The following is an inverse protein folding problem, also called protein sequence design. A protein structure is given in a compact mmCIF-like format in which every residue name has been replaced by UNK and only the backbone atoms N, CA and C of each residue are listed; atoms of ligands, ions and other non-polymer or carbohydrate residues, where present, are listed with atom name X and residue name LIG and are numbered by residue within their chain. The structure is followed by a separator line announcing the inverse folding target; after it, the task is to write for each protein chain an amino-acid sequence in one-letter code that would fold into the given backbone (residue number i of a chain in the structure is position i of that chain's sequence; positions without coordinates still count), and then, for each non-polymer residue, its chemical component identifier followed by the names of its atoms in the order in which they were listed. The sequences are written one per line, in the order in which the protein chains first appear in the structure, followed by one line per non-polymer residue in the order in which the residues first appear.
data_IF_334183526447
#
_entry.id   IF_334183526447
#
_cell.length_a   1.000
_cell.length_b   1.000
_cell.length_c   1.000
_cell.angle_alpha   90.00
_cell.angle_beta   90.00
_cell.angle_gamma   90.00
#
_symmetry.space_group_name_H-M   'P 1'
#
loop_
_entity.id
_entity.type
_entity.pdbx_description
1 polymer ?
#
# COMPACT_ATOMS: atom_id res chain seq x y z
N UNK A 1 -44.36 28.20 44.56
CA UNK A 1 -42.80 27.82 44.64
C UNK A 1 -42.71 27.02 43.75
N UNK A 2 -41.75 27.22 42.71
CA UNK A 2 -40.99 25.99 41.91
C UNK A 2 -42.10 24.88 41.00
N UNK A 3 -41.68 24.92 39.87
CA UNK A 3 -42.17 24.01 38.88
C UNK A 3 -40.99 24.38 37.37
N UNK A 4 -39.61 24.23 37.88
CA UNK A 4 -38.65 24.51 37.03
C UNK A 4 -38.74 23.22 35.90
N UNK A 5 -39.22 23.05 35.00
CA UNK A 5 -39.04 21.91 33.48
C UNK A 5 -37.71 21.60 33.01
N UNK A 6 -37.12 20.88 33.30
CA UNK A 6 -35.77 20.63 32.94
C UNK A 6 -36.11 20.08 31.43
N UNK A 7 -35.57 20.76 30.27
CA UNK A 7 -35.01 20.59 29.06
C UNK A 7 -34.21 19.47 28.99
N UNK A 8 -34.38 18.15 29.24
CA UNK A 8 -33.67 17.10 28.74
C UNK A 8 -33.85 16.74 26.99
N UNK A 9 -32.75 17.79 26.62
CA UNK A 9 -32.39 17.49 25.34
C UNK A 9 -31.46 15.87 24.84
N UNK A 10 -31.76 14.81 24.98
CA UNK A 10 -31.11 13.85 24.78
C UNK A 10 -30.84 13.68 23.33
N UNK A 11 -30.26 14.57 23.01
CA UNK A 11 -29.22 14.30 21.69
C UNK A 11 -28.15 13.28 21.57
N UNK A 12 -29.30 12.00 21.10
CA UNK A 12 -28.25 10.81 20.97
C UNK A 12 -28.12 11.07 19.69
N UNK A 13 -26.07 11.27 19.83
CA UNK A 13 -25.34 11.90 18.22
C UNK A 13 -25.58 10.34 17.95
N UNK A 14 -26.38 9.98 17.09
CA UNK A 14 -25.63 8.71 16.23
C UNK A 14 -24.82 8.79 14.95
N UNK A 15 -23.52 8.92 15.17
CA UNK A 15 -22.56 9.08 14.89
C UNK A 15 -22.13 7.63 13.58
N UNK A 16 -23.18 7.55 12.99
CA UNK A 16 -23.41 6.10 12.46
C UNK A 16 -22.02 6.57 11.45
N UNK A 17 -21.06 6.46 11.69
CA UNK A 17 -19.78 6.06 10.98
C UNK A 17 -19.89 4.71 9.36
N UNK A 18 -20.45 5.46 8.58
CA UNK A 18 -20.65 4.60 8.05
C UNK A 18 -19.06 3.58 7.38
N UNK A 19 -19.35 3.27 7.90
CA UNK A 19 -17.66 1.94 7.56
C UNK A 19 -18.36 1.68 6.34
N UNK A 20 -17.41 2.12 5.24
CA UNK A 20 -18.12 1.63 3.60
C UNK A 20 -17.32 0.30 3.77
N UNK A 21 -17.97 -0.36 3.29
CA UNK A 21 -17.20 -2.01 3.06
C UNK A 21 -16.47 -2.05 1.85
N UNK A 22 -15.51 -2.16 2.52
CA UNK A 22 -14.30 -1.90 0.82
C UNK A 22 -14.60 -2.44 -0.39
N UNK A 23 -14.47 -2.50 -1.34
CA UNK A 23 -14.70 -3.00 -2.89
C UNK A 23 -13.49 -3.63 -3.17
N UNK A 24 -12.52 -4.35 -2.88
CA UNK A 24 -11.48 -4.75 -3.60
C UNK A 24 -11.49 -5.28 -5.32
N UNK A 25 -11.11 -4.31 -5.55
CA UNK A 25 -10.74 -5.05 -7.51
C UNK A 25 -9.11 -6.18 -7.22
N UNK A 26 -8.17 -5.91 -6.72
CA UNK A 26 -7.10 -6.84 -6.31
C UNK A 26 -6.23 -6.26 -5.11
N UNK A 27 -6.20 -7.43 -4.62
CA UNK A 27 -5.49 -7.55 -3.19
C UNK A 27 -4.27 -8.70 -3.11
N UNK A 28 -2.82 -8.58 -2.57
CA UNK A 28 -2.10 -9.53 -2.51
C UNK A 28 -1.52 -9.21 -1.52
N UNK A 29 -1.01 -10.65 -0.75
CA UNK A 29 0.11 -10.64 0.07
C UNK A 29 1.31 -11.03 -0.30
N UNK A 30 2.41 -9.99 -0.53
CA UNK A 30 3.39 -9.86 -1.39
C UNK A 30 4.76 -10.63 -0.67
N UNK A 31 5.05 -11.99 -1.32
CA UNK A 31 6.26 -13.13 -0.78
C UNK A 31 5.29 -13.88 0.41
N UNK A 32 3.97 -14.01 0.85
CA UNK A 32 3.07 -14.55 1.06
C UNK A 32 2.40 -15.56 1.05
N UNK A 33 0.87 -16.15 1.91
CA UNK A 33 0.18 -16.91 1.68
C UNK A 33 -1.03 -15.86 1.65
N UNK A 34 -2.01 -16.45 1.04
CA UNK A 34 -3.34 -15.48 1.18
C UNK A 34 -3.86 -15.03 2.59
N UNK A 35 -4.42 -14.17 2.84
CA UNK A 35 -4.89 -14.07 4.06
C UNK A 35 -6.11 -12.67 3.72
N UNK A 36 -6.88 -12.71 4.84
CA UNK A 36 -8.00 -12.25 4.82
C UNK A 36 -8.08 -11.05 6.18
N UNK A 37 -7.62 -9.84 6.16
CA UNK A 37 -7.94 -8.41 7.25
C UNK A 37 -9.01 -8.75 7.91
N UNK A 38 -8.54 -7.99 9.65
CA UNK A 38 -9.91 -7.38 10.12
C UNK A 38 -11.00 -6.68 9.45
N UNK A 39 -10.84 -6.10 8.39
CA UNK A 39 -12.16 -5.54 7.42
C UNK A 39 -12.85 -6.12 6.48
N UNK A 40 -12.11 -7.76 5.97
CA UNK A 40 -12.86 -8.60 5.52
C UNK A 40 -12.22 -8.57 4.31
N UNK A 41 -11.18 -7.79 3.97
CA UNK A 41 -10.12 -7.75 2.13
C UNK A 41 -9.71 -9.26 2.48
N UNK A 42 -9.92 -9.85 1.23
CA UNK A 42 -8.72 -11.16 1.13
C UNK A 42 -7.65 -10.94 0.33
N UNK A 43 -6.97 -10.92 0.64
CA UNK A 43 -5.40 -10.71 -0.02
C UNK A 43 -4.83 -12.79 -0.63
N UNK A 44 -5.19 -12.24 -2.01
CA UNK A 44 -4.42 -13.51 -2.40
C UNK A 44 -2.72 -14.00 -2.15
N UNK A 45 -2.89 -15.30 -2.61
CA UNK A 45 -0.97 -15.40 -2.61
C UNK A 45 -0.24 -14.77 -3.38
N UNK A 46 1.05 -14.39 -2.94
CA UNK A 46 1.77 -13.70 -4.52
C UNK A 46 1.95 -15.04 -5.17
N UNK A 47 1.73 -14.77 -6.27
CA UNK A 47 2.58 -15.50 -7.77
C UNK A 47 3.60 -14.81 -8.30
N UNK A 48 4.18 -13.70 -7.88
CA UNK A 48 5.09 -12.86 -9.15
C UNK A 48 6.66 -13.71 -8.81
N UNK A 49 7.02 -13.69 -9.99
CA UNK A 49 8.13 -14.86 -10.01
C UNK A 49 9.96 -14.15 -10.10
N UNK A 50 9.55 -12.64 -10.20
CA UNK A 50 10.32 -11.45 -9.97
C UNK A 50 10.85 -11.11 -8.78
N UNK A 51 12.15 -11.51 -8.13
CA UNK A 51 12.05 -10.67 -6.74
C UNK A 51 12.72 -12.22 -6.12
N UNK A 52 12.62 -11.69 -4.92
CA UNK A 52 12.42 -12.82 -3.61
C UNK A 52 11.28 -12.54 -2.70
N UNK A 53 10.67 -13.59 -2.47
CA UNK A 53 9.80 -13.69 -1.34
C UNK A 53 10.63 -14.06 -0.13
N UNK A 54 10.22 -13.08 0.87
CA UNK A 54 10.81 -13.29 2.15
C UNK A 54 9.55 -13.28 3.28
N UNK A 55 10.00 -13.98 4.37
CA UNK A 55 9.40 -13.69 5.62
C UNK A 55 9.94 -13.54 6.73
N UNK A 56 11.22 -12.41 6.60
CA UNK A 56 11.79 -12.37 7.71
C UNK A 56 11.25 -11.54 8.56
N UNK A 57 10.33 -10.79 8.37
CA UNK A 57 9.66 -9.80 9.51
C UNK A 57 8.81 -10.83 10.43
N UNK A 58 8.57 -12.12 10.13
CA UNK A 58 7.55 -13.04 10.87
C UNK A 58 7.88 -13.31 12.21
N UNK A 59 8.93 -12.58 12.43
CA UNK A 59 9.60 -12.84 14.43
C UNK A 59 9.95 -11.83 15.07
N UNK A 60 9.40 -11.01 14.19
CA UNK A 60 9.12 -9.23 14.40
C UNK A 60 7.95 -9.11 15.25
N UNK A 61 7.49 -8.42 16.34
CA UNK A 61 6.31 -7.50 16.66
C UNK A 61 6.04 -6.43 15.98
N UNK A 62 5.49 -6.38 14.74
CA UNK A 62 4.87 -5.20 14.08
C UNK A 62 3.71 -3.91 15.01
N UNK A 63 4.59 -3.03 14.93
CA UNK A 63 3.47 -1.95 15.56
C UNK A 63 2.58 -0.86 14.13
N UNK A 64 1.74 -0.11 14.71
CA UNK A 64 0.39 0.41 14.16
C UNK A 64 -0.73 -0.26 13.18
N UNK A 65 0.14 -1.93 13.27
CA UNK A 65 -1.21 -2.95 13.04
C UNK A 65 -1.93 -3.90 13.81
N UNK A 66 -2.64 -4.21 13.63
CA UNK A 66 -3.80 -5.11 14.62
C UNK A 66 -2.81 -6.27 14.37
N UNK A 67 -2.55 -7.57 15.83
CA UNK A 67 -2.27 -8.66 15.52
C UNK A 67 -2.74 -9.48 14.47
N UNK A 68 -3.83 -9.96 14.01
CA UNK A 68 -4.47 -10.48 13.04
C UNK A 68 -3.93 -10.25 11.94
N UNK A 69 -3.65 -8.37 11.21
CA UNK A 69 -3.24 -7.67 10.39
C UNK A 69 -1.49 -8.23 9.94
N UNK A 70 -0.82 -8.26 11.50
CA UNK A 70 0.56 -8.52 11.15
C UNK A 70 1.48 -9.17 10.05
N UNK A 71 0.44 -10.24 9.73
CA UNK A 71 1.03 -11.09 8.70
C UNK A 71 1.28 -10.43 7.74
N UNK A 72 0.56 -9.25 7.06
CA UNK A 72 0.50 -8.50 5.60
C UNK A 72 1.69 -7.73 5.77
N UNK A 73 2.43 -7.31 7.25
CA UNK A 73 3.62 -6.22 7.08
C UNK A 73 4.71 -7.10 7.59
N UNK A 74 4.23 -8.79 6.97
CA UNK A 74 5.75 -9.40 8.00
C UNK A 74 6.01 -10.05 6.74
N UNK A 75 5.43 -10.50 5.98
CA UNK A 75 5.70 -10.98 4.62
C UNK A 75 5.89 -10.15 3.78
N UNK A 76 7.74 -9.79 2.91
CA UNK A 76 7.69 -8.92 2.10
C UNK A 76 7.91 -9.98 0.38
N UNK A 77 8.19 -9.19 -0.75
CA UNK A 77 9.20 -9.52 -1.73
C UNK A 77 9.70 -8.22 -2.27
N UNK A 78 11.38 -8.95 -2.44
CA UNK A 78 12.51 -7.59 -2.17
C UNK A 78 13.16 -8.17 -3.86
N UNK A 79 14.01 -7.43 -4.35
CA UNK A 79 14.42 -7.30 -5.47
C UNK A 79 15.59 -6.52 -5.25
N UNK A 80 17.35 -6.58 -5.64
CA UNK A 80 18.45 -5.73 -5.72
C UNK A 80 18.25 -4.92 -6.54
N UNK A 81 17.32 -4.82 -7.71
CA UNK A 81 17.06 -4.36 -8.74
C UNK A 81 15.38 -3.75 -8.95
N UNK A 82 15.30 -3.18 -10.18
CA UNK A 82 13.96 -2.52 -10.40
C UNK A 82 13.16 -3.94 -10.61
N UNK A 83 11.66 -3.80 -10.15
CA UNK A 83 10.97 -5.10 -10.94
C UNK A 83 9.43 -4.56 -10.58
N UNK A 84 8.56 -5.34 -11.00
CA UNK A 84 6.84 -4.59 -11.44
C UNK A 84 6.05 -5.36 -11.00
N UNK A 85 4.96 -5.41 -10.38
CA UNK A 85 3.78 -6.09 -10.40
C UNK A 85 2.68 -5.34 -11.44
N UNK A 86 1.94 -6.55 -11.94
CA UNK A 86 0.98 -6.43 -12.82
C UNK A 86 -0.40 -7.19 -13.01
N UNK A 87 -1.61 -5.97 -12.92
CA UNK A 87 -2.92 -6.56 -12.66
C UNK A 87 -3.49 -5.81 -13.91
N UNK A 88 -4.72 -7.06 -14.36
CA UNK A 88 -5.44 -6.15 -15.22
C UNK A 88 -5.70 -5.00 -14.85
N UNK A 89 -5.89 -3.81 -15.67
CA UNK A 89 -6.52 -2.85 -15.88
C UNK A 89 -7.72 -2.97 -15.23
N UNK A 90 -8.47 -2.28 -14.29
CA UNK A 90 -9.27 -2.08 -13.58
C UNK A 90 -10.56 -1.16 -15.06
N UNK A 91 -12.14 -0.83 -14.71
CA UNK A 91 -12.90 -0.38 -15.64
C UNK A 91 -12.80 1.12 -15.21
N UNK A 92 -13.27 2.01 -16.34
CA UNK A 92 -13.18 3.69 -15.99
C UNK A 92 -14.24 3.72 -14.23
N UNK A 93 -13.26 4.44 -13.64
CA UNK A 93 -13.52 4.46 -12.45
C UNK A 93 -12.38 5.72 -11.56
N UNK A 94 -12.66 5.97 -9.83
CA UNK A 94 -11.54 6.44 -9.07
C UNK A 94 -11.59 4.90 -8.09
N UNK A 95 -10.31 5.00 -7.39
CA UNK A 95 -10.14 3.82 -6.97
C UNK A 95 -8.36 4.83 -5.68
N UNK A 96 -8.63 3.75 -4.76
CA UNK A 96 -7.21 3.91 -3.97
C UNK A 96 -6.70 2.87 -4.16
N UNK A 97 -5.15 3.19 -4.81
CA UNK A 97 -4.12 1.82 -4.44
C UNK A 97 -3.48 2.40 -2.94
N UNK A 98 -3.81 1.57 -2.44
CA UNK A 98 -3.11 0.80 -1.40
C UNK A 98 -1.50 0.43 -0.83
N UNK A 99 -0.39 0.74 -0.46
CA UNK A 99 0.70 0.17 -0.76
C UNK A 99 1.18 -0.08 0.77
N UNK A 100 1.13 -1.74 0.95
CA UNK A 100 1.72 -1.67 2.52
C UNK A 100 2.79 -1.43 2.65
N UNK A 101 3.82 -1.47 3.90
CA UNK A 101 5.33 -1.01 4.35
C UNK A 101 5.63 -0.99 4.89
N UNK A 102 6.87 -1.83 5.66
CA UNK A 102 7.80 -1.86 7.25
C UNK A 102 8.70 -2.56 6.69
N UNK A 103 9.60 -1.85 7.05
CA UNK A 103 11.12 -2.04 7.47
C UNK A 103 11.70 -3.13 8.83
N UNK A 104 11.81 -4.27 7.89
CA UNK A 104 12.06 -5.26 9.18
C UNK A 104 13.72 -5.74 8.86
N UNK A 105 14.21 -4.97 7.82
CA UNK A 105 16.04 -5.43 7.93
C UNK A 105 16.88 -4.41 7.99
N UNK A 106 16.87 -3.08 7.66
CA UNK A 106 17.75 -2.31 7.90
C UNK A 106 17.16 -1.12 9.21
N UNK A 107 18.28 -1.32 10.14
CA UNK A 107 18.29 -0.70 11.23
C UNK A 107 18.74 0.96 11.13
N UNK A 108 18.90 1.91 10.22
CA UNK A 108 19.14 2.94 9.70
C UNK A 108 18.71 3.67 8.71
N UNK A 109 18.00 4.92 8.33
CA UNK A 109 18.16 5.42 7.41
C UNK A 109 18.80 5.56 6.37
N UNK A 110 18.65 5.45 4.95
CA UNK A 110 19.05 5.31 3.59
C UNK A 110 19.40 3.93 3.48
N UNK A 111 19.28 2.86 4.39
CA UNK A 111 19.28 1.47 3.99
C UNK A 111 18.57 0.91 2.68
N UNK A 112 17.77 1.64 2.32
CA UNK A 112 16.85 1.24 1.34
C UNK A 112 16.30 2.53 1.36
N UNK A 113 16.14 2.83 -0.08
CA UNK A 113 15.38 4.50 -1.19
C UNK A 113 15.06 3.12 -2.22
N UNK A 114 13.39 3.51 -2.57
CA UNK A 114 13.29 3.22 -3.91
C UNK A 114 11.96 4.17 -4.19
N UNK A 115 11.66 4.46 -5.40
CA UNK A 115 10.68 5.22 -6.17
C UNK A 115 9.61 4.33 -6.37
N UNK A 116 8.19 4.62 -6.47
CA UNK A 116 6.96 4.08 -7.06
C UNK A 116 6.92 4.89 -8.71
N UNK A 117 6.67 4.17 -9.40
CA UNK A 117 5.42 4.34 -10.79
C UNK A 117 4.39 3.35 -11.34
N UNK A 118 3.51 4.51 -12.00
CA UNK A 118 2.53 3.52 -12.65
C UNK A 118 2.80 3.55 -14.04
N UNK A 119 2.42 2.46 -15.00
CA UNK A 119 2.40 2.76 -16.43
C UNK A 119 3.78 3.21 -16.72
N UNK A 120 4.95 2.89 -16.49
CA UNK A 120 6.27 3.22 -16.94
C UNK A 120 6.50 4.69 -17.37
N UNK A 121 5.74 5.55 -16.86
CA UNK A 121 5.88 6.97 -16.86
C UNK A 121 5.24 7.79 -15.61
N UNK A 122 4.61 7.33 -14.80
CA UNK A 122 3.72 8.00 -13.75
C UNK A 122 4.18 7.99 -12.27
N UNK A 123 5.19 8.63 -11.77
CA UNK A 123 5.87 8.67 -10.79
C UNK A 123 4.86 9.50 -9.97
N UNK A 124 4.33 7.90 -8.63
CA UNK A 124 3.64 8.47 -7.59
C UNK A 124 4.29 8.65 -6.61
N UNK A 125 5.11 7.95 -5.79
CA UNK A 125 6.12 8.56 -4.97
C UNK A 125 7.70 8.18 -5.50
N UNK A 126 8.33 9.18 -4.36
CA UNK A 126 9.96 9.25 -4.95
C UNK A 126 10.72 9.47 -3.69
N UNK A 127 11.55 8.12 -3.92
CA UNK A 127 12.49 8.36 -3.28
C UNK A 127 12.15 8.24 -1.40
N UNK A 128 11.59 6.69 -1.53
CA UNK A 128 10.47 6.33 -0.07
C UNK A 128 11.07 5.59 0.63
N UNK A 129 12.42 6.15 1.90
CA UNK A 129 12.77 5.37 2.95
C UNK A 129 11.88 5.27 3.88
N UNK A 130 11.61 4.22 4.21
CA UNK A 130 10.43 3.56 4.85
C UNK A 130 11.17 3.53 6.63
N UNK A 131 12.41 3.22 6.58
CA UNK A 131 12.83 3.36 8.19
C UNK A 131 12.99 4.77 8.31
N UNK A 132 13.70 5.21 7.30
CA UNK A 132 13.24 7.34 7.99
C UNK A 132 11.87 7.63 8.07
N UNK A 133 11.07 7.15 7.61
CA UNK A 133 9.66 7.35 7.84
C UNK A 133 8.78 7.00 9.39
N UNK A 134 9.08 5.79 9.61
CA UNK A 134 8.46 5.17 10.49
C UNK A 134 9.53 4.26 11.45
N UNK A 135 10.78 4.34 11.14
CA UNK A 135 11.45 3.42 11.63
C UNK A 135 11.28 1.90 11.52
N UNK A 136 11.94 0.93 12.34
CA UNK A 136 11.96 -0.40 12.49
C UNK A 136 10.67 -1.08 12.81
N UNK A 137 10.15 -2.04 12.24
CA UNK A 137 9.09 -3.01 12.75
C UNK A 137 7.83 -2.17 12.49
N UNK A 138 7.64 -1.68 11.80
CA UNK A 138 6.35 -0.32 11.62
C UNK A 138 5.70 -0.35 10.92
N UNK A 139 4.46 -0.64 10.84
CA UNK A 139 3.16 -0.81 9.53
C UNK A 139 3.42 0.88 8.84
N UNK A 140 3.31 1.01 7.67
CA UNK A 140 3.27 1.79 7.10
C UNK A 140 2.54 1.54 5.76
N UNK A 141 1.86 2.86 4.98
CA UNK A 141 0.91 3.05 4.12
C UNK A 141 0.94 3.91 3.48
N UNK A 142 1.45 4.00 1.96
CA UNK A 142 1.26 4.91 0.64
C UNK A 142 -0.40 4.41 0.44
N UNK A 143 -1.54 6.08 0.30
CA UNK A 143 -2.50 5.42 -0.07
C UNK A 143 -2.40 6.98 -1.31
N UNK A 144 -2.82 6.22 -2.71
CA UNK A 144 -2.56 6.33 -3.72
C UNK A 144 -4.07 6.79 -4.37
N UNK A 145 -4.75 8.10 -4.40
CA UNK A 145 -5.72 8.22 -5.38
C UNK A 145 -5.44 7.76 -7.08
N UNK A 146 -6.20 7.40 -7.36
CA UNK A 146 -5.83 7.20 -8.96
C UNK A 146 -7.32 7.28 -9.66
N UNK A 147 -7.60 7.61 -11.00
CA UNK A 147 -8.47 7.72 -11.66
C UNK A 147 -8.05 7.22 -13.35
N UNK A 148 -9.18 6.08 -13.49
CA UNK A 148 -9.11 5.44 -14.84
C UNK A 148 -10.42 6.13 -15.85
N UNK A 149 -10.23 6.89 -16.63
CA UNK A 149 -11.14 7.44 -17.68
C UNK A 149 -10.62 7.60 -19.34
N UNK A 150 -10.89 7.06 -19.96
CA UNK A 150 -11.24 7.30 -21.69
C UNK A 150 -9.79 6.88 -22.29
N UNK A 151 -9.17 5.86 -21.28
CA UNK A 151 -7.88 4.98 -21.68
C UNK A 151 -6.81 6.03 -21.15
N UNK A 152 -6.93 6.89 -20.01
CA UNK A 152 -5.92 7.56 -19.49
C UNK A 152 -6.05 7.25 -17.75
N UNK A 153 -4.48 7.03 -17.10
CA UNK A 153 -4.27 6.52 -16.17
C UNK A 153 -3.87 8.04 -15.51
N UNK A 154 -4.54 8.54 -14.45
CA UNK A 154 -4.25 9.82 -13.75
C UNK A 154 -4.53 9.62 -12.37
N UNK A 155 -3.38 10.32 -11.72
CA UNK A 155 -3.20 10.80 -10.53
C UNK A 155 -2.84 11.98 -10.24
N UNK A 156 -3.14 12.75 -8.88
CA UNK A 156 -1.81 13.81 -8.76
C UNK A 156 -0.77 14.72 -9.13
N UNK A 157 -0.30 13.35 -9.80
CA UNK A 157 1.30 13.71 -9.86
C UNK A 157 1.24 14.11 -11.61
N UNK A 158 0.03 13.65 -12.24
CA UNK A 158 -0.30 13.55 -14.07
C UNK A 158 -1.00 12.38 -14.55
N UNK A 159 -0.59 13.07 -15.56
CA UNK A 159 -1.29 11.24 -16.17
C UNK A 159 -0.63 10.38 -17.47
N UNK A 160 -0.89 9.35 -17.56
CA UNK A 160 -0.21 8.56 -18.82
C UNK A 160 -1.35 8.02 -19.01
N UNK A 161 -0.87 7.75 -20.80
CA UNK A 161 -1.88 7.09 -21.66
C UNK A 161 -1.65 5.63 -21.61
N UNK A 162 -2.95 4.54 -21.26
CA UNK A 162 -2.92 3.56 -21.27
C UNK A 162 -3.99 2.59 -22.46
N UNK A 163 -2.81 1.97 -23.29
CA UNK A 163 -2.96 1.54 -24.42
C UNK A 163 -4.74 0.45 -24.15
N UNK A 164 -5.28 0.12 -24.73
CA UNK A 164 -6.57 -1.01 -24.66
C UNK A 164 -5.84 -2.37 -24.76
N UNK A 165 -5.82 -3.16 -23.50
CA UNK A 165 -5.26 -4.36 -23.04
C UNK A 165 -4.22 -4.60 -22.43
N UNK A 166 -3.56 -3.30 -22.25
CA UNK A 166 -2.42 -3.00 -21.40
C UNK A 166 -2.94 -3.01 -20.09
N UNK A 167 -1.92 -3.48 -18.79
CA UNK A 167 -2.02 -4.12 -17.50
C UNK A 167 -1.88 -2.55 -16.83
N UNK A 168 -2.15 -2.72 -15.99
CA UNK A 168 -1.88 -1.67 -14.47
C UNK A 168 -0.40 -2.11 -14.04
N UNK A 169 0.76 -1.61 -14.07
CA UNK A 169 2.15 -1.88 -13.62
C UNK A 169 1.93 -0.73 -12.63
N UNK A 170 2.47 -1.53 -11.76
CA UNK A 170 3.36 -1.04 -10.44
C UNK A 170 4.71 -1.44 -10.53
N UNK A 171 5.65 -0.51 -10.72
CA UNK A 171 6.95 -0.69 -10.55
C UNK A 171 7.69 0.57 -9.17
N UNK A 172 8.23 -0.82 -9.11
CA UNK A 172 9.28 -0.53 -7.90
C UNK A 172 10.73 -0.03 -8.31
N UNK A 173 10.85 1.30 -8.30
CA UNK A 173 12.19 1.51 -8.86
C UNK A 173 13.54 1.50 -7.83
N UNK A 174 14.14 0.78 -8.48
CA UNK A 174 15.89 1.34 -7.37
C UNK A 174 16.41 2.61 -7.67
N UNK A 175 16.62 3.78 -6.78
CA UNK A 175 17.08 4.75 -6.76
C UNK A 175 18.43 4.69 -6.95
N UNK A 176 19.31 5.07 -7.60
CA UNK A 176 20.72 4.97 -7.10
C UNK A 176 20.73 6.74 -6.61
N UNK A 177 21.11 6.72 -5.42
CA UNK A 177 21.39 8.10 -4.87
C UNK A 177 22.63 8.14 -5.51
N UNK A 178 22.93 9.37 -6.15
CA UNK A 178 24.60 9.89 -6.85
C UNK A 178 25.12 9.87 -5.42
N UNK A 179 25.20 9.78 -4.33
CA UNK A 179 26.30 9.97 -3.23
C UNK A 179 26.09 8.67 -2.38
N UNK A 180 27.40 7.49 -1.83
CA UNK A 180 27.36 6.56 -1.45
C UNK A 180 26.14 5.27 -1.46
N UNK A 181 27.49 4.61 -2.66
CA UNK A 181 27.02 2.91 -2.96
C UNK A 181 26.50 2.48 -1.32
N UNK A 182 25.08 2.16 -1.40
CA UNK A 182 24.80 0.95 -0.18
C UNK A 182 23.08 0.48 -0.62
N UNK A 183 22.19 1.26 -1.58
CA UNK A 183 21.28 0.52 -1.78
C UNK A 183 21.40 -0.32 -2.17
N UNK A 184 21.04 -1.93 -1.33
CA UNK A 184 21.02 -3.54 -1.72
C UNK A 184 19.79 -4.26 -1.87
N UNK A 185 18.32 -3.38 -2.09
CA UNK A 185 16.78 -3.94 -2.16
C UNK A 185 16.28 -2.90 -1.93
N UNK A 186 15.17 -3.17 -3.07
CA UNK A 186 13.84 -2.58 -3.07
C UNK A 186 12.74 -3.67 -2.53
N UNK A 187 12.14 -3.43 -1.46
CA UNK A 187 11.78 -4.50 -0.31
C UNK A 187 10.08 -4.11 -0.72
N UNK A 188 8.61 -5.26 -0.83
CA UNK A 188 7.31 -5.06 -1.02
C UNK A 188 6.95 -5.54 0.20
N UNK A 189 5.71 -4.87 0.58
CA UNK A 189 4.78 -5.23 1.72
C UNK A 189 3.54 -5.28 1.09
N UNK A 190 2.49 -6.17 0.87
CA UNK A 190 0.65 -6.16 0.32
C UNK A 190 0.45 -5.03 0.10
N UNK A 191 0.26 -5.57 -1.75
CA UNK A 191 -0.98 -4.21 -2.28
C UNK A 191 -2.10 -4.49 -2.84
N UNK A 192 -2.83 -3.84 -2.14
CA UNK A 192 -4.31 -3.88 -2.25
C UNK A 192 -4.59 -2.54 -2.89
N UNK A 193 -5.80 -2.48 -4.30
CA UNK A 193 -6.65 -1.47 -4.96
C UNK A 193 -7.97 -1.51 -4.58
N UNK A 194 -8.20 -0.90 -3.69
CA UNK A 194 -9.77 -0.45 -3.83
C UNK A 194 -10.83 0.30 -4.70
N UNK A 195 -11.95 0.47 -5.01
CA UNK A 195 -12.66 1.49 -5.23
C UNK A 195 -13.19 2.29 -4.69
N UNK A 196 -13.27 3.52 -4.98
CA UNK A 196 -13.82 4.60 -3.59
C UNK A 196 -15.72 4.58 -4.29
#
# INVERSE_FOLDING_TARGET
MRASWLCVSLVLLFNCVFAGKLHPIFAVNCGGDAHTDVNGVRYQADTNEVGIASSHGMNLVLHRTPEADAILYQTERYDTSSFSYEFPMPKDGEYILHLKFSEVWFHQPQGKVFSIELNGGLRVVDNLDIYNTVGFSVAHEENIPIKIKDGNLITSQGSVQVDDGEKLQINFLKVCLFSEITSLASTFIPCFLDSL
#
